data_IF_123426690149
#
_entry.id   IF_123426690149
#
_cell.length_a   1.000
_cell.length_b   1.000
_cell.length_c   1.000
_cell.angle_alpha   90.00
_cell.angle_beta   90.00
_cell.angle_gamma   90.00
#
_symmetry.space_group_name_H-M   'P 1'
#
loop_
_entity.id
_entity.type
_entity.pdbx_description
1 polymer ?
#
# COMPACT_ATOMS: atom_id res chain seq x y z
N UNK A 1 8.94 -2.12 -2.71
CA UNK A 1 8.71 -0.79 -3.50
C UNK A 1 7.50 -0.43 -3.65
N UNK A 2 7.08 1.00 -3.73
CA UNK A 2 5.71 1.41 -3.28
C UNK A 2 4.61 1.10 -3.91
N UNK A 3 4.48 0.64 -5.36
CA UNK A 3 3.27 0.18 -5.80
C UNK A 3 3.08 -1.46 -5.26
N UNK A 4 4.58 -2.08 -4.89
CA UNK A 4 3.72 -3.45 -4.15
C UNK A 4 3.15 -3.10 -2.73
N UNK A 5 3.29 -1.78 -2.13
CA UNK A 5 3.02 -1.55 -0.81
C UNK A 5 1.72 -0.86 -1.28
N UNK A 6 1.12 -0.53 -2.46
CA UNK A 6 -0.12 0.23 -2.70
C UNK A 6 -0.79 -1.16 -3.18
N UNK A 7 -0.04 -2.56 -3.52
CA UNK A 7 -1.42 -3.41 -4.27
C UNK A 7 -1.29 -4.88 -2.70
N UNK A 8 -0.74 -4.53 -1.89
CA UNK A 8 -0.96 -4.90 -0.75
C UNK A 8 -2.06 -4.45 0.51
N UNK A 9 -1.58 -3.02 0.32
CA UNK A 9 -2.92 -2.73 0.99
C UNK A 9 -4.63 -2.47 0.30
N UNK A 10 -4.75 -2.48 -1.07
CA UNK A 10 -5.65 -3.01 -1.72
C UNK A 10 -5.93 -3.89 -1.45
N UNK A 11 -5.36 -4.92 -1.66
CA UNK A 11 -5.52 -6.28 -1.33
C UNK A 11 -6.18 -6.71 0.30
N UNK A 12 -5.63 -5.98 1.18
CA UNK A 12 -6.09 -5.92 2.48
C UNK A 12 -7.11 -4.78 2.59
N UNK A 13 -7.56 -4.16 2.71
CA UNK A 13 -8.00 -2.34 2.02
C UNK A 13 -9.35 -2.44 3.33
N UNK A 14 -9.62 -3.49 3.49
CA UNK A 14 -10.49 -3.67 4.86
C UNK A 14 -10.07 -3.78 6.05
N UNK A 15 -8.86 -4.41 6.51
CA UNK A 15 -7.80 -3.85 7.42
C UNK A 15 -7.27 -2.81 7.64
N UNK A 16 -6.76 -2.40 6.66
CA UNK A 16 -6.34 -0.74 6.65
C UNK A 16 -7.26 -0.32 6.58
N UNK A 17 -8.61 0.13 6.21
CA UNK A 17 -9.58 1.20 7.20
C UNK A 17 -9.58 0.87 8.09
N UNK A 18 -10.09 -0.22 8.86
CA UNK A 18 -10.20 -0.41 9.97
C UNK A 18 -9.22 0.07 11.00
N UNK A 19 -7.77 -0.13 10.81
CA UNK A 19 -6.25 0.11 11.64
C UNK A 19 -6.71 1.76 11.38
N UNK A 20 -6.51 2.77 10.49
CA UNK A 20 -6.76 3.73 10.35
C UNK A 20 -8.20 4.66 10.72
N UNK A 21 -9.51 3.73 10.97
CA UNK A 21 -10.16 4.36 11.81
C UNK A 21 -9.84 4.62 13.28
N UNK A 22 -9.26 3.12 13.73
CA UNK A 22 -8.86 2.81 15.22
C UNK A 22 -7.43 3.50 16.13
N UNK A 23 -6.81 4.28 14.75
CA UNK A 23 -5.86 5.17 15.09
C UNK A 23 -6.27 6.52 15.95
N UNK A 24 -5.74 6.97 16.47
CA UNK A 24 -6.07 8.10 17.38
C UNK A 24 -5.57 9.71 16.79
N UNK A 25 -4.47 9.65 16.09
CA UNK A 25 -3.81 10.35 15.30
C UNK A 25 -3.17 9.82 13.92
N UNK A 26 -2.43 10.36 12.89
CA UNK A 26 -1.84 10.44 12.07
C UNK A 26 -0.71 9.67 12.04
N UNK A 27 0.53 9.85 13.29
CA UNK A 27 1.93 9.35 12.99
C UNK A 27 1.50 7.64 13.59
N UNK A 28 0.33 7.86 14.86
CA UNK A 28 -0.14 6.65 14.94
C UNK A 28 -0.29 5.55 13.56
N UNK A 29 -1.20 6.13 12.89
CA UNK A 29 -1.93 5.37 11.47
C UNK A 29 -0.51 4.94 11.03
N UNK A 30 0.13 5.68 10.67
CA UNK A 30 1.40 5.69 9.45
C UNK A 30 2.28 4.62 10.31
N UNK A 31 2.47 4.49 11.70
CA UNK A 31 2.75 3.27 12.16
C UNK A 31 2.44 1.78 11.80
N UNK A 32 1.15 2.42 12.84
CA UNK A 32 0.28 0.73 12.46
C UNK A 32 0.03 0.09 11.00
N UNK A 33 -0.27 1.04 9.98
CA UNK A 33 -0.21 0.59 8.92
C UNK A 33 1.22 0.10 8.16
N UNK A 34 2.09 0.49 8.71
CA UNK A 34 3.25 -0.11 8.65
C UNK A 34 3.67 -1.36 8.84
N UNK A 35 3.21 -1.68 10.51
CA UNK A 35 3.36 -3.11 11.31
C UNK A 35 2.33 -3.79 10.48
N UNK A 36 1.18 -3.90 10.10
CA UNK A 36 0.16 -4.55 9.26
C UNK A 36 0.40 -4.99 7.98
N UNK A 37 1.23 -3.84 7.16
CA UNK A 37 1.54 -4.66 5.51
C UNK A 37 3.07 -4.97 5.75
N UNK A 38 3.67 -5.03 6.79
CA UNK A 38 5.34 -5.09 6.72
C UNK A 38 5.92 -4.11 5.92
N UNK A 39 5.73 -2.50 5.76
CA UNK A 39 6.68 -1.34 5.48
C UNK A 39 6.85 -0.30 6.28
N UNK A 40 7.98 -0.12 5.69
CA UNK A 40 8.56 1.36 6.56
C UNK A 40 7.59 2.29 6.41
N UNK A 41 8.47 3.66 6.61
CA UNK A 41 6.90 4.79 6.98
C UNK A 41 6.71 5.52 5.61
N UNK A 42 8.05 5.45 4.86
CA UNK A 42 7.48 5.91 3.54
C UNK A 42 6.55 4.73 2.48
N UNK A 43 6.31 3.52 3.16
CA UNK A 43 5.78 2.52 2.09
C UNK A 43 4.08 2.75 3.24
N UNK A 44 4.07 3.19 4.85
CA UNK A 44 3.17 3.57 5.14
C UNK A 44 2.84 4.81 4.64
N UNK A 45 3.09 5.74 4.23
CA UNK A 45 2.47 6.93 4.14
C UNK A 45 1.56 7.41 3.00
N UNK A 46 2.28 6.13 1.76
CA UNK A 46 2.37 6.24 0.37
C UNK A 46 0.88 5.03 0.04
N UNK A 47 0.32 4.25 1.63
CA UNK A 47 -0.59 3.75 1.40
C UNK A 47 -2.05 4.87 2.22
N UNK A 48 -1.26 5.78 3.12
CA UNK A 48 -2.53 6.47 3.51
C UNK A 48 -3.05 7.93 2.31
N UNK A 49 -2.06 8.22 1.75
CA UNK A 49 -2.04 9.09 0.56
C UNK A 49 -2.91 8.32 -0.59
N UNK A 50 -3.65 7.43 -0.55
CA UNK A 50 -3.95 6.65 -1.83
C UNK A 50 -5.21 7.23 -1.44
N UNK A 51 -5.90 7.69 -3.03
CA UNK A 51 -6.49 8.16 -3.37
C UNK A 51 -8.24 7.00 -3.48
N UNK A 52 -8.95 7.42 -2.84
CA UNK A 52 -10.22 6.11 -3.13
C UNK A 52 -10.37 6.08 -4.84
N UNK A 53 -10.03 6.77 -5.58
CA UNK A 53 -10.04 6.59 -7.45
C UNK A 53 -9.46 5.54 -7.31
N UNK A 54 -8.37 4.93 -6.80
CA UNK A 54 -7.55 4.43 -7.05
C UNK A 54 -7.97 2.78 -6.90
N UNK A 55 -9.01 2.73 -6.25
CA UNK A 55 -9.56 1.35 -5.64
C UNK A 55 -10.80 1.19 -7.07
N UNK A 56 -11.02 1.80 -8.09
CA UNK A 56 -11.83 1.47 -8.91
C UNK A 56 -11.03 0.24 -9.93
N UNK A 57 -11.91 -0.86 -10.80
CA UNK A 57 -11.29 -2.09 -10.93
C UNK A 57 -10.06 -1.87 -11.89
N UNK A 58 -9.90 -0.85 -12.94
CA UNK A 58 -9.25 -0.22 -14.20
C UNK A 58 -7.82 0.19 -12.99
N UNK A 59 -8.25 0.74 -12.45
CA UNK A 59 -7.03 1.57 -11.43
C UNK A 59 -5.88 0.55 -10.70
N UNK A 60 -6.58 -0.60 -10.27
CA UNK A 60 -6.33 -1.31 -9.45
C UNK A 60 -5.42 -2.35 -10.52
N UNK A 61 -5.75 -2.60 -11.31
CA UNK A 61 -5.39 -3.82 -12.41
C UNK A 61 -3.92 -3.30 -12.84
N UNK A 62 -4.27 -2.07 -12.99
CA UNK A 62 -3.25 -1.03 -13.75
C UNK A 62 -1.55 -1.63 -12.75
N UNK A 63 -2.05 -0.65 -11.57
CA UNK A 63 -1.22 -0.71 -10.19
C UNK A 63 -0.43 -2.19 -10.13
N UNK A 64 -1.43 -3.15 -10.30
CA UNK A 64 -0.57 -4.78 -10.19
C UNK A 64 0.19 -5.26 -11.27
N UNK A 65 -0.22 -4.82 -12.53
CA UNK A 65 0.70 -4.73 -13.94
C UNK A 65 1.74 -3.93 -13.89
N UNK A 66 1.54 -3.07 -13.46
CA UNK A 66 2.95 -2.24 -13.65
C UNK A 66 3.87 -2.32 -12.24
N UNK A 67 3.49 -2.60 -10.81
CA UNK A 67 4.18 -3.78 -9.94
C UNK A 67 5.27 -4.95 -10.13
N UNK A 68 4.12 -5.59 -11.26
CA UNK A 68 5.02 -6.42 -11.58
C UNK A 68 5.90 -6.27 -13.19
N UNK A 69 5.88 -5.47 -13.72
CA UNK A 69 6.56 -5.08 -14.82
C UNK A 69 7.79 -4.51 -14.21
N UNK A 70 7.82 -3.89 -12.87
CA UNK A 70 9.01 -3.24 -12.28
C UNK A 70 9.55 -4.53 -11.41
N UNK A 71 8.63 -5.39 -10.92
CA UNK A 71 9.74 -6.62 -10.56
C UNK A 71 10.73 -7.45 -11.72
N UNK A 72 10.25 -7.56 -12.75
CA UNK A 72 10.57 -8.09 -13.95
C UNK A 72 11.50 -7.72 -13.97
N UNK A 73 12.15 -6.61 -14.41
CA UNK A 73 12.72 -5.55 -14.82
C UNK A 73 13.96 -5.33 -13.76
N UNK A 74 13.76 -5.62 -12.35
CA UNK A 74 14.65 -5.94 -11.39
C UNK A 74 15.77 -7.73 -11.25
N UNK A 75 17.11 -7.47 -11.86
CA UNK A 75 17.68 -8.74 -11.50
C UNK A 75 17.64 -9.29 -10.16
N UNK A 76 17.05 -10.41 -9.92
CA UNK A 76 16.87 -10.90 -8.67
C UNK A 76 17.51 -10.40 -7.22
N UNK A 77 16.76 -9.12 -6.60
CA UNK A 77 17.58 -8.51 -5.80
C UNK A 77 17.66 -9.52 -4.76
N UNK A 78 19.22 -10.19 -4.39
CA UNK A 78 19.24 -10.18 -2.95
C UNK A 78 19.16 -9.03 -2.09
#
# INVERSE_FOLDING_TARGET
>A
MLHEALVKAMDRRGEVFQVVEDSENLDEAIQRVGQLLGLGELGSRVVLDMQVRRFTRDQRQAIASYAEELRSRLPNGR
#
